data_IF_074150584765
#
_entry.id   IF_074150584765
#
_cell.length_a   1.000
_cell.length_b   1.000
_cell.length_c   1.000
_cell.angle_alpha   90.00
_cell.angle_beta   90.00
_cell.angle_gamma   90.00
#
_symmetry.space_group_name_H-M   'P 1'
#
loop_
_entity.id
_entity.type
_entity.pdbx_description
1 polymer ?
#
# COMPACT_ATOMS: atom_id res chain seq x y z
N UNK A 1 22.96 -20.01 -38.89
CA UNK A 1 22.88 -19.24 -40.59
C UNK A 1 22.04 -18.37 -40.07
N UNK A 2 22.35 -17.13 -40.91
CA UNK A 2 21.67 -15.86 -40.65
C UNK A 2 21.43 -15.11 -39.71
N UNK A 3 21.55 -14.11 -39.07
CA UNK A 3 22.26 -13.08 -39.20
C UNK A 3 21.42 -11.62 -40.12
N UNK A 4 21.09 -10.51 -39.24
CA UNK A 4 20.85 -9.27 -39.56
C UNK A 4 20.05 -8.61 -38.50
N UNK A 5 21.39 -7.85 -37.66
CA UNK A 5 21.27 -6.48 -38.12
C UNK A 5 20.33 -5.04 -39.11
N UNK A 6 20.39 -4.31 -38.09
CA UNK A 6 19.39 -3.32 -38.50
C UNK A 6 20.08 -1.80 -38.23
N UNK A 7 20.14 -1.06 -39.13
CA UNK A 7 21.07 0.44 -38.93
C UNK A 7 20.61 1.62 -38.06
N UNK A 8 21.09 2.29 -37.60
CA UNK A 8 21.21 3.62 -37.44
C UNK A 8 21.33 4.63 -38.29
N UNK A 9 20.22 5.37 -37.91
CA UNK A 9 20.16 6.54 -39.12
C UNK A 9 19.94 7.68 -38.29
N UNK A 10 21.03 8.82 -38.28
CA UNK A 10 21.16 9.78 -37.22
C UNK A 10 20.63 11.14 -38.16
N UNK A 11 19.79 11.87 -38.00
CA UNK A 11 19.35 12.89 -38.54
C UNK A 11 20.40 14.24 -37.71
N UNK A 12 20.79 15.34 -38.70
CA UNK A 12 22.02 15.65 -38.49
C UNK A 12 20.81 17.76 -38.35
N UNK A 13 20.92 17.97 -37.45
CA UNK A 13 20.81 20.29 -37.65
C UNK A 13 20.24 20.43 -38.56
N UNK A 14 19.53 21.50 -38.50
CA UNK A 14 19.43 22.99 -39.02
C UNK A 14 19.14 24.07 -37.90
N UNK A 15 19.94 24.72 -37.98
CA UNK A 15 19.83 26.13 -37.73
C UNK A 15 19.20 26.86 -38.06
N UNK A 16 18.26 27.89 -37.93
CA UNK A 16 18.01 29.46 -38.22
C UNK A 16 17.43 30.18 -36.84
N UNK A 17 18.40 31.26 -36.69
CA UNK A 17 18.68 32.83 -36.47
C UNK A 17 17.28 32.79 -35.88
N UNK A 18 17.62 33.95 -34.62
CA UNK A 18 17.36 35.59 -34.29
C UNK A 18 16.43 36.37 -35.15
N UNK A 19 15.19 36.69 -34.66
CA UNK A 19 14.72 37.95 -34.65
C UNK A 19 14.72 39.31 -34.03
N UNK A 20 15.57 40.16 -33.81
CA UNK A 20 15.44 41.31 -32.51
C UNK A 20 14.39 42.04 -32.93
N UNK A 21 13.52 42.47 -31.70
CA UNK A 21 12.74 43.44 -32.17
C UNK A 21 12.92 44.41 -30.70
N UNK A 22 13.74 45.62 -30.81
CA UNK A 22 13.79 46.78 -30.34
C UNK A 22 12.87 47.90 -30.23
N UNK A 23 13.20 48.70 -28.98
CA UNK A 23 12.51 49.93 -29.27
C UNK A 23 10.47 49.64 -28.59
N UNK A 24 10.67 50.15 -27.08
CA UNK A 24 10.62 51.56 -26.77
C UNK A 24 10.35 51.44 -24.84
N UNK A 25 11.27 52.45 -24.83
CA UNK A 25 11.38 52.77 -23.47
C UNK A 25 10.02 54.14 -23.54
N UNK A 26 9.23 53.38 -22.48
CA UNK A 26 8.41 54.55 -21.95
C UNK A 26 7.90 54.33 -19.77
N UNK A 27 8.99 55.13 -19.70
CA UNK A 27 8.69 55.40 -18.18
C UNK A 27 7.20 55.57 -17.52
N UNK A 28 6.94 54.92 -16.55
CA UNK A 28 6.68 55.33 -15.33
C UNK A 28 5.99 54.79 -14.75
N UNK A 29 6.68 54.12 -12.86
CA UNK A 29 5.81 53.51 -11.83
C UNK A 29 6.55 52.50 -11.69
N UNK A 30 7.30 52.38 -11.03
CA UNK A 30 7.93 51.29 -9.87
C UNK A 30 6.96 51.80 -8.81
N UNK A 31 5.77 51.02 -8.58
CA UNK A 31 5.15 50.42 -7.14
C UNK A 31 5.91 49.32 -6.33
N UNK A 32 6.77 49.47 -5.13
CA UNK A 32 7.45 48.25 -4.29
C UNK A 32 6.00 47.41 -4.50
N UNK A 33 6.82 46.35 -4.60
CA UNK A 33 6.55 45.31 -3.98
C UNK A 33 7.13 44.20 -3.29
N UNK A 34 7.52 44.88 -2.07
CA UNK A 34 8.53 44.26 -0.83
C UNK A 34 7.57 42.76 -0.45
N UNK A 35 8.90 41.75 -0.57
CA UNK A 35 9.33 40.75 0.39
C UNK A 35 8.18 40.50 1.34
N UNK A 36 7.45 39.64 0.59
CA UNK A 36 6.46 38.97 1.44
C UNK A 36 5.56 37.58 1.43
N UNK A 37 6.26 36.25 1.30
CA UNK A 37 6.22 35.03 0.54
C UNK A 37 6.38 33.98 1.44
N UNK A 38 6.67 33.96 2.56
CA UNK A 38 7.27 32.77 3.00
C UNK A 38 6.72 32.25 4.34
N UNK A 39 6.01 33.15 4.53
CA UNK A 39 5.29 33.02 6.26
C UNK A 39 3.72 32.53 6.44
N UNK A 40 2.82 32.93 4.95
CA UNK A 40 1.40 32.39 5.05
C UNK A 40 1.48 30.88 4.32
N UNK A 41 2.78 30.43 3.98
CA UNK A 41 2.30 28.93 3.11
C UNK A 41 2.44 27.66 4.23
N UNK A 42 3.51 27.96 5.47
CA UNK A 42 4.09 27.14 6.24
C UNK A 42 3.20 26.85 7.09
N UNK A 43 1.76 27.91 7.78
CA UNK A 43 0.71 27.84 8.82
C UNK A 43 -0.05 26.98 8.25
N UNK A 44 -1.01 27.28 7.19
CA UNK A 44 -1.70 26.20 6.90
C UNK A 44 -1.59 24.96 6.49
N UNK A 45 -0.37 24.67 5.99
CA UNK A 45 0.44 23.23 5.89
C UNK A 45 0.14 22.43 7.29
N UNK A 46 0.64 23.29 7.97
CA UNK A 46 0.81 22.35 9.65
C UNK A 46 -0.61 22.22 10.51
N UNK A 47 -1.52 23.48 9.94
CA UNK A 47 -2.88 23.00 10.79
C UNK A 47 -3.40 21.91 9.97
N UNK A 48 -3.29 22.03 8.64
CA UNK A 48 -3.95 20.89 7.96
C UNK A 48 -3.76 19.74 8.03
N UNK A 49 -2.13 19.25 8.39
CA UNK A 49 -1.51 18.01 9.05
C UNK A 49 -1.80 18.11 10.10
N UNK A 50 -2.05 18.86 11.01
CA UNK A 50 -3.22 18.64 12.12
C UNK A 50 -4.39 17.99 12.58
N UNK A 51 -5.39 18.75 11.50
CA UNK A 51 -6.34 18.13 11.27
C UNK A 51 -6.66 17.12 10.29
N UNK A 52 -5.65 16.49 9.57
CA UNK A 52 -5.79 15.38 8.87
C UNK A 52 -5.35 14.31 10.31
N UNK A 53 -4.51 14.29 10.73
CA UNK A 53 -3.78 13.38 12.09
C UNK A 53 -4.62 12.63 13.07
N UNK A 54 -5.56 13.94 13.21
CA UNK A 54 -6.58 13.72 13.89
C UNK A 54 -7.81 12.98 13.43
N UNK A 55 -8.77 13.74 12.61
CA UNK A 55 -9.11 12.79 11.61
C UNK A 55 -8.74 11.44 11.19
N UNK A 56 -7.73 11.06 10.97
CA UNK A 56 -7.01 9.31 11.47
C UNK A 56 -7.47 8.82 12.44
N UNK A 57 -6.79 9.53 13.60
CA UNK A 57 -7.09 9.20 14.85
C UNK A 57 -8.54 8.67 15.52
N UNK A 58 -9.14 9.28 15.26
CA UNK A 58 -10.63 9.46 15.30
C UNK A 58 -11.09 8.32 14.82
N UNK A 59 -11.28 8.28 13.13
CA UNK A 59 -11.12 7.32 12.36
C UNK A 59 -10.90 5.89 12.91
N UNK A 60 -9.29 5.78 13.56
CA UNK A 60 -8.61 4.63 14.02
C UNK A 60 -9.62 4.26 15.17
N UNK A 61 -10.41 5.11 16.14
CA UNK A 61 -10.56 5.05 17.42
C UNK A 61 -11.66 4.01 17.39
N UNK A 62 -12.43 4.16 15.81
CA UNK A 62 -13.65 3.31 15.88
C UNK A 62 -13.80 2.32 14.87
N UNK A 63 -12.42 1.81 14.42
CA UNK A 63 -12.52 0.89 13.78
C UNK A 63 -12.11 -0.73 14.89
N UNK A 64 -12.18 -1.52 13.78
CA UNK A 64 -11.64 -2.61 15.14
C UNK A 64 -10.61 -3.08 14.69
N UNK A 65 -9.63 -3.97 16.20
CA UNK A 65 -8.86 -3.94 16.48
C UNK A 65 -8.21 -5.41 16.49
N UNK A 66 -8.20 -5.91 15.35
CA UNK A 66 -8.01 -7.35 15.30
C UNK A 66 -6.78 -7.88 15.43
N UNK A 67 -5.74 -7.25 15.65
CA UNK A 67 -4.43 -7.81 15.80
C UNK A 67 -4.14 -7.78 17.65
N UNK A 68 -3.50 -8.73 17.68
CA UNK A 68 -3.27 -9.40 18.78
C UNK A 68 -1.88 -9.20 19.23
N UNK A 69 -1.13 -8.80 20.02
CA UNK A 69 0.40 -8.38 20.17
C UNK A 69 0.48 -9.30 21.37
N UNK A 70 -0.27 -10.53 22.19
CA UNK A 70 0.20 -11.50 22.90
C UNK A 70 0.51 -12.48 22.54
N UNK A 71 -0.35 -12.99 21.25
CA UNK A 71 -0.17 -13.99 20.66
C UNK A 71 0.83 -14.58 20.68
N UNK A 72 1.15 -16.04 20.57
CA UNK A 72 2.54 -16.99 19.63
C UNK A 72 1.96 -16.95 18.33
N UNK A 73 2.79 -15.82 17.88
CA UNK A 73 2.36 -16.33 15.95
C UNK A 73 2.62 -17.67 15.59
N UNK A 74 4.10 -17.91 15.73
CA UNK A 74 4.62 -19.26 15.18
C UNK A 74 3.27 -20.37 15.63
N UNK A 75 3.42 -20.54 16.67
CA UNK A 75 2.19 -21.46 17.43
C UNK A 75 0.64 -21.42 16.34
N UNK A 76 0.25 -20.19 16.65
CA UNK A 76 -0.97 -19.94 15.62
C UNK A 76 -0.57 -20.09 14.36
N UNK A 77 -0.09 -19.85 13.82
CA UNK A 77 0.24 -20.42 12.14
C UNK A 77 0.36 -21.77 12.16
N UNK A 78 0.87 -22.36 12.91
CA UNK A 78 1.24 -23.38 12.88
C UNK A 78 -0.43 -24.17 13.23
N UNK A 79 -1.05 -23.77 13.93
CA UNK A 79 -2.50 -24.43 13.87
C UNK A 79 -3.34 -23.96 12.56
N UNK A 80 -2.86 -22.57 12.44
CA UNK A 80 -4.12 -22.78 10.64
C UNK A 80 -3.55 -23.19 10.17
N UNK A 81 -2.76 -23.89 9.56
CA UNK A 81 -2.02 -25.19 8.55
C UNK A 81 -2.75 -26.02 8.64
N UNK A 82 -2.74 -26.47 10.17
CA UNK A 82 -3.87 -27.63 10.27
C UNK A 82 -5.12 -27.36 9.76
N UNK A 83 -6.02 -26.40 9.89
CA UNK A 83 -7.13 -26.26 9.83
C UNK A 83 -7.52 -25.76 7.91
N UNK A 84 -6.37 -25.20 7.28
CA UNK A 84 -6.34 -25.24 6.26
C UNK A 84 -6.66 -25.97 5.41
N UNK A 85 -5.80 -27.52 5.75
CA UNK A 85 -5.52 -28.66 5.44
C UNK A 85 -6.84 -29.15 5.31
N UNK A 86 -7.44 -29.49 6.66
CA UNK A 86 -8.85 -29.58 6.85
C UNK A 86 -10.03 -28.91 5.87
N UNK A 87 -9.87 -27.98 6.00
CA UNK A 87 -11.00 -27.19 5.41
C UNK A 87 -10.57 -26.63 3.72
N UNK A 88 -9.62 -27.26 3.17
CA UNK A 88 -8.68 -27.22 1.74
C UNK A 88 -8.56 -25.67 1.73
N UNK A 89 -8.64 -25.10 2.34
CA UNK A 89 -8.27 -23.11 2.16
C UNK A 89 -6.99 -22.94 2.03
N UNK A 90 -6.86 -21.73 1.64
CA UNK A 90 -5.40 -21.55 1.93
C UNK A 90 -4.86 -20.04 2.67
N UNK A 91 -4.19 -19.59 3.41
CA UNK A 91 -4.18 -19.05 4.53
C UNK A 91 -3.74 -17.68 4.34
N UNK A 92 -4.28 -16.35 4.51
CA UNK A 92 -4.25 -14.95 3.95
C UNK A 92 -3.71 -14.44 5.42
N UNK A 93 -2.60 -14.01 5.29
CA UNK A 93 -1.77 -13.80 6.83
C UNK A 93 -1.79 -11.72 6.44
N UNK A 94 -2.71 -10.86 6.82
CA UNK A 94 -2.75 -9.48 6.81
C UNK A 94 -1.65 -9.28 7.92
N UNK A 95 -0.12 -8.93 7.55
CA UNK A 95 1.04 -8.19 8.00
C UNK A 95 0.29 -6.77 8.49
N UNK A 96 0.48 -6.44 9.78
CA UNK A 96 0.36 -5.19 10.61
C UNK A 96 0.20 -5.15 11.63
N UNK A 97 -0.75 -3.83 12.40
CA UNK A 97 -1.11 -3.43 13.79
C UNK A 97 -1.70 -3.01 13.88
N UNK A 98 -2.41 -2.80 14.63
CA UNK A 98 -3.70 -1.77 15.44
C UNK A 98 -3.35 -0.30 15.49
N UNK A 99 -2.19 0.58 15.34
CA UNK A 99 -1.67 1.57 14.91
C UNK A 99 -1.84 1.87 13.70
N UNK A 100 -2.02 0.58 12.47
CA UNK A 100 -1.89 1.12 10.96
C UNK A 100 -3.15 1.63 10.30
N UNK A 101 -3.76 2.51 10.21
CA UNK A 101 -5.21 2.98 9.88
C UNK A 101 -4.81 2.50 7.99
N UNK A 102 -4.42 2.35 7.15
CA UNK A 102 -4.85 1.66 6.07
C UNK A 102 -4.93 -0.01 6.74
N UNK A 103 -4.39 -0.87 7.51
CA UNK A 103 -4.60 -1.96 8.22
C UNK A 103 -5.53 -2.11 8.11
N UNK A 104 -6.12 -1.14 9.32
CA UNK A 104 -7.75 -1.36 10.02
C UNK A 104 -8.70 -1.41 8.57
N UNK A 105 -8.70 -0.26 7.89
CA UNK A 105 -9.56 0.11 6.42
C UNK A 105 -9.33 -0.93 5.45
N UNK A 106 -8.36 -1.97 5.32
CA UNK A 106 -8.60 -2.69 4.75
C UNK A 106 -9.44 -4.11 5.61
N UNK A 107 -8.90 -4.23 7.05
CA UNK A 107 -9.94 -5.26 7.36
C UNK A 107 -11.55 -4.58 7.28
N UNK A 108 -11.51 -3.49 7.42
CA UNK A 108 -13.47 -3.21 7.74
C UNK A 108 -14.15 -3.55 6.08
N UNK A 109 -12.99 -2.77 5.22
CA UNK A 109 -13.54 -3.17 3.86
C UNK A 109 -13.25 -4.37 3.19
N UNK A 110 -13.16 -5.52 3.68
CA UNK A 110 -13.11 -7.16 3.38
C UNK A 110 -14.52 -7.49 4.58
N UNK A 111 -13.83 -7.45 5.61
CA UNK A 111 -15.19 -7.84 6.60
C UNK A 111 -17.00 -7.29 6.11
N UNK A 112 -17.11 -5.87 5.87
CA UNK A 112 -18.31 -5.22 5.53
C UNK A 112 -18.57 -5.41 3.91
N UNK A 113 -17.85 -5.80 2.96
CA UNK A 113 -18.10 -5.95 1.73
C UNK A 113 -18.40 -7.13 1.49
N UNK A 114 -19.83 -7.52 1.24
CA UNK A 114 -20.24 -9.45 1.14
C UNK A 114 -19.49 -9.95 -0.23
N UNK A 115 -19.61 -9.25 -1.34
CA UNK A 115 -18.48 -10.05 -2.06
C UNK A 115 -17.24 -10.42 -1.51
N UNK A 116 -16.17 -9.31 -0.92
CA UNK A 116 -15.11 -9.95 -0.81
C UNK A 116 -14.94 -10.97 0.52
N UNK A 117 -15.98 -10.63 1.63
CA UNK A 117 -16.12 -11.61 2.78
C UNK A 117 -16.51 -13.20 2.12
N UNK A 118 -17.37 -13.29 1.29
CA UNK A 118 -17.44 -14.36 1.05
C UNK A 118 -16.38 -15.27 0.21
N UNK A 119 -15.79 -14.15 -0.61
CA UNK A 119 -14.99 -15.19 -1.53
C UNK A 119 -13.76 -15.46 -0.18
N UNK A 120 -13.10 -14.63 0.89
CA UNK A 120 -12.14 -14.82 1.38
C UNK A 120 -12.66 -15.93 2.56
N UNK A 121 -14.31 -16.33 3.02
CA UNK A 121 -14.77 -17.01 4.11
C UNK A 121 -14.51 -18.57 3.16
N UNK A 122 -14.23 -18.78 1.85
CA UNK A 122 -14.85 -19.74 1.18
C UNK A 122 -13.40 -20.06 0.86
N UNK A 123 -12.52 -19.24 1.26
CA UNK A 123 -11.28 -19.65 0.26
C UNK A 123 -9.74 -19.78 1.08
N UNK A 124 -10.27 -18.82 2.25
CA UNK A 124 -8.87 -18.43 2.86
C UNK A 124 -9.19 -18.83 4.28
N UNK A 125 -8.48 -18.75 5.32
CA UNK A 125 -7.89 -18.71 6.87
C UNK A 125 -7.80 -17.16 6.94
N UNK A 126 -8.33 -16.35 7.05
CA UNK A 126 -8.12 -15.29 7.20
C UNK A 126 -6.93 -14.58 8.52
N UNK A 127 -5.78 -14.26 9.11
CA UNK A 127 -5.17 -14.01 10.13
C UNK A 127 -4.46 -12.97 10.24
N UNK A 128 -4.48 -11.93 11.05
CA UNK A 128 -3.97 -10.48 11.30
C UNK A 128 -2.73 -10.76 11.93
N UNK A 129 -1.39 -10.94 11.18
CA UNK A 129 -0.17 -11.13 11.49
C UNK A 129 0.39 -9.79 12.59
N UNK A 130 0.21 -9.91 14.02
CA UNK A 130 0.90 -8.33 14.42
C UNK A 130 2.44 -8.01 14.45
N UNK A 131 2.57 -6.84 13.84
CA UNK A 131 3.78 -6.16 14.31
C UNK A 131 3.49 -5.16 14.79
N UNK A 132 4.20 -4.60 16.04
CA UNK A 132 4.16 -3.71 16.79
C UNK A 132 4.87 -3.30 17.89
N UNK A 133 5.25 -2.06 18.47
CA UNK A 133 6.75 -2.21 19.24
C UNK A 133 6.58 -2.87 20.32
N UNK A 134 5.44 -3.49 20.67
CA UNK A 134 5.27 -4.55 21.93
C UNK A 134 5.81 -5.90 21.79
N UNK A 135 5.42 -6.69 20.58
CA UNK A 135 5.94 -7.47 19.56
C UNK A 135 5.52 -7.52 18.49
N UNK A 136 6.99 -7.51 17.55
CA UNK A 136 6.99 -7.44 16.40
C UNK A 136 7.00 -8.75 15.81
N UNK A 137 7.16 -9.83 16.22
CA UNK A 137 7.12 -11.43 15.59
C UNK A 137 8.15 -11.67 14.71
N UNK A 138 9.69 -11.14 15.22
CA UNK A 138 10.57 -10.34 14.15
C UNK A 138 11.08 -11.76 13.27
N UNK A 139 11.03 -13.28 14.19
CA UNK A 139 11.47 -14.67 14.04
C UNK A 139 10.35 -15.05 12.59
N UNK A 140 8.61 -14.81 13.11
CA UNK A 140 8.16 -15.11 12.10
C UNK A 140 7.77 -14.29 10.39
N UNK A 141 8.17 -12.80 10.69
CA UNK A 141 8.75 -12.03 9.34
C UNK A 141 9.54 -12.73 8.48
N UNK A 142 10.77 -12.78 9.79
CA UNK A 142 12.02 -13.34 8.46
C UNK A 142 11.61 -14.43 8.03
N UNK A 143 11.06 -15.65 8.54
CA UNK A 143 10.32 -16.74 7.18
C UNK A 143 9.34 -16.43 6.48
N UNK A 144 9.03 -15.36 6.84
CA UNK A 144 8.39 -15.05 4.99
C UNK A 144 9.01 -13.80 4.48
N UNK A 145 10.17 -13.32 4.71
CA UNK A 145 11.05 -12.50 3.56
C UNK A 145 11.04 -10.91 3.85
N UNK A 146 10.60 -10.81 5.46
CA UNK A 146 10.50 -9.72 5.59
C UNK A 146 9.62 -8.25 4.86
N UNK A 147 8.42 -8.74 4.85
CA UNK A 147 7.46 -8.18 3.76
C UNK A 147 7.59 -6.91 3.96
N UNK A 148 7.19 -6.65 5.03
CA UNK A 148 6.69 -5.16 5.65
C UNK A 148 8.33 -4.28 5.55
N UNK A 149 9.66 -4.68 5.50
CA UNK A 149 10.72 -4.39 5.12
C UNK A 149 10.53 -3.24 3.75
N UNK A 150 9.84 -4.70 2.96
CA UNK A 150 9.85 -4.37 1.29
C UNK A 150 8.71 -3.63 0.84
N UNK A 151 7.98 -3.34 1.15
CA UNK A 151 6.44 -2.95 1.27
C UNK A 151 5.36 -1.90 2.07
N UNK A 152 5.92 -2.06 2.93
CA UNK A 152 5.06 -1.51 4.23
C UNK A 152 3.81 -2.31 4.75
N UNK A 153 3.40 -1.30 5.50
CA UNK A 153 1.78 -1.83 6.20
C UNK A 153 0.95 -1.37 6.04
N UNK A 154 -0.18 -1.97 5.68
CA UNK A 154 -0.26 -3.25 5.40
C UNK A 154 0.58 -4.08 4.17
N UNK A 155 1.00 -5.37 4.39
CA UNK A 155 1.73 -6.41 3.72
C UNK A 155 0.59 -7.36 3.50
N UNK A 156 0.76 -8.36 2.48
CA UNK A 156 0.05 -9.76 2.19
C UNK A 156 0.48 -10.55 1.72
N UNK A 157 0.47 -11.67 2.96
CA UNK A 157 1.08 -12.70 2.28
C UNK A 157 0.13 -13.83 2.14
N UNK A 158 0.37 -14.90 1.21
CA UNK A 158 -0.68 -15.49 1.55
C UNK A 158 0.23 -17.31 1.14
N UNK A 159 -0.22 -18.18 1.80
CA UNK A 159 0.18 -19.57 2.42
C UNK A 159 -0.62 -20.37 1.14
N UNK A 160 0.01 -21.55 0.82
CA UNK A 160 -0.64 -22.59 0.66
C UNK A 160 -1.20 -23.17 1.48
N UNK A 161 -2.15 -24.04 1.13
CA UNK A 161 -2.97 -25.26 2.48
C UNK A 161 -1.75 -25.88 3.31
N UNK A 162 -0.28 -25.93 3.11
CA UNK A 162 0.79 -26.58 3.73
C UNK A 162 1.51 -25.28 4.89
N UNK A 163 1.13 -24.50 5.11
CA UNK A 163 1.84 -23.25 5.28
C UNK A 163 3.12 -22.85 4.16
N UNK A 164 3.09 -22.67 3.24
CA UNK A 164 4.20 -22.59 1.93
C UNK A 164 3.90 -21.44 1.49
N UNK A 165 4.74 -20.31 2.00
CA UNK A 165 4.56 -18.82 1.46
C UNK A 165 4.30 -19.18 -0.70
N UNK A 166 3.28 -18.66 -1.01
CA UNK A 166 2.99 -18.71 -2.31
C UNK A 166 2.84 -17.22 -3.01
N UNK A 167 2.61 -16.15 -2.14
CA UNK A 167 2.55 -15.06 -3.01
C UNK A 167 2.80 -14.21 -1.68
N UNK A 168 3.30 -12.80 -1.97
CA UNK A 168 3.35 -11.54 -1.31
C UNK A 168 3.31 -10.71 -2.16
N UNK A 169 1.82 -9.60 -1.51
CA UNK A 169 1.05 -8.60 -2.34
C UNK A 169 1.29 -7.40 -1.33
N UNK A 170 1.75 -6.55 -2.28
CA UNK A 170 2.02 -4.58 -1.73
C UNK A 170 0.57 -4.07 -1.74
N UNK A 171 0.05 -3.98 -0.68
CA UNK A 171 -0.70 -3.46 -0.41
C UNK A 171 -1.45 -1.99 -1.01
N UNK A 172 -0.72 -1.23 -1.60
CA UNK A 172 -0.71 0.03 -1.91
C UNK A 172 -1.12 -0.30 -3.57
N UNK A 173 -1.22 -1.08 -4.45
CA UNK A 173 -1.67 -1.54 -5.52
C UNK A 173 -2.95 -1.79 -5.56
N UNK A 174 -3.53 -2.27 -4.39
CA UNK A 174 -4.92 -2.57 -4.19
C UNK A 174 -5.57 -0.71 -3.90
N UNK A 175 -4.70 -0.10 -3.66
CA UNK A 175 -5.92 1.29 -3.07
C UNK A 175 -6.70 1.97 -4.48
N UNK A 176 -7.67 2.60 -3.80
CA UNK A 176 -8.27 3.86 -4.56
C UNK A 176 -8.84 4.86 -3.94
N UNK A 177 -8.31 6.21 -4.09
CA UNK A 177 -8.31 7.06 -3.17
C UNK A 177 -7.83 7.05 -1.66
N UNK A 178 -9.27 7.07 -0.90
CA UNK A 178 -8.53 7.54 0.55
C UNK A 178 -8.83 5.30 0.91
N UNK A 179 -9.40 4.56 0.53
CA UNK A 179 -9.92 2.84 0.38
C UNK A 179 -9.24 2.26 -0.19
N UNK A 180 -9.53 0.91 -0.77
CA UNK A 180 -9.48 -0.06 -1.54
C UNK A 180 -10.06 -0.35 -2.88
N UNK A 181 -9.85 -0.43 -4.12
CA UNK A 181 -10.87 -0.75 -5.06
C UNK A 181 -11.42 -2.21 -4.65
N UNK A 182 -12.47 -2.48 -5.06
CA UNK A 182 -13.06 -3.94 -4.81
C UNK A 182 -12.82 -4.38 -5.99
N UNK A 183 -12.62 -3.95 -7.02
CA UNK A 183 -12.46 -5.09 -8.61
C UNK A 183 -10.82 -5.38 -8.35
N UNK A 184 -9.95 -4.56 -7.44
CA UNK A 184 -8.69 -4.97 -7.51
C UNK A 184 -8.43 -6.18 -6.03
N UNK A 185 -8.90 -5.72 -5.09
CA UNK A 185 -9.02 -6.71 -4.02
C UNK A 185 -9.44 -7.71 -4.53
N UNK A 186 -10.82 -8.08 -5.19
CA UNK A 186 -11.42 -9.16 -5.51
C UNK A 186 -10.70 -10.40 -6.99
N UNK A 187 -9.58 -9.40 -7.28
CA UNK A 187 -9.21 -9.73 -8.42
C UNK A 187 -7.88 -10.73 -7.84
N UNK A 188 -7.16 -10.06 -6.72
CA UNK A 188 -6.20 -10.38 -5.75
C UNK A 188 -6.66 -12.01 -4.95
N UNK A 189 -7.68 -11.58 -4.59
CA UNK A 189 -8.47 -12.79 -3.62
C UNK A 189 -8.80 -14.15 -4.52
N UNK A 190 -9.08 -14.10 -5.72
CA UNK A 190 -9.33 -15.14 -6.85
C UNK A 190 -8.09 -15.32 -7.19
N UNK A 191 -7.18 -14.68 -7.49
CA UNK A 191 -5.65 -15.34 -8.08
C UNK A 191 -5.27 -16.23 -7.42
N UNK A 192 -5.04 -15.95 -6.02
CA UNK A 192 -4.44 -16.76 -4.99
C UNK A 192 -5.50 -17.60 -3.97
N UNK A 193 -6.43 -18.21 -4.81
CA UNK A 193 -7.60 -18.90 -3.87
C UNK A 193 -7.00 -20.76 -4.10
N UNK A 194 -7.26 -21.03 -3.75
CA UNK A 194 -6.98 -22.76 -3.94
C UNK A 194 -7.02 -23.37 -4.61
N UNK A 195 -6.32 -23.75 -5.77
CA UNK A 195 -6.43 -24.68 -6.69
C UNK A 195 -6.63 -26.07 -6.15
N UNK A 196 -8.01 -26.21 -6.99
CA UNK A 196 -8.23 -27.72 -7.40
C UNK A 196 -7.30 -29.08 -7.52
#
# INVERSE_FOLDING_TARGET
>A
MKNSQFKVLAFSSLLITSLACSQKTDAIKSTEVQSDKTVLVETDSTAILAAKKKAAAEEKAKLPKPYNDKENAEEKIAQLVKQAQAENKNIMLQAGGNWCIWCLRFNQFVQTTPELKNIVDENYIYYHLNYSPENKNEKVFAKYDHPGVKFGYPVFVVLDKNGKMIHTQDSAVLEEGKEYSIEKVKAFFQEWAPKS
#
